data_IF_794317647640
#
_entry.id   IF_794317647640
#
_cell.length_a   1.000
_cell.length_b   1.000
_cell.length_c   1.000
_cell.angle_alpha   90.00
_cell.angle_beta   90.00
_cell.angle_gamma   90.00
#
_symmetry.space_group_name_H-M   'P 1'
#
loop_
_entity.id
_entity.type
_entity.pdbx_description
1 polymer ?
#
# COMPACT_ATOMS: atom_id res chain seq x y z
N UNK A 1 20.30 1.39 -10.99
CA UNK A 1 18.53 1.87 -10.78
C UNK A 1 18.50 0.30 -10.57
N UNK A 2 18.05 -0.44 -11.58
CA UNK A 2 17.52 -1.70 -11.64
C UNK A 2 17.86 -2.38 -10.70
N UNK A 3 19.16 -2.67 -10.28
CA UNK A 3 19.91 -3.75 -9.10
C UNK A 3 19.01 -3.11 -8.07
N UNK A 4 19.77 -1.56 -7.30
CA UNK A 4 18.67 -1.55 -6.55
C UNK A 4 17.11 -1.51 -5.80
N UNK A 5 16.38 -1.34 -6.86
CA UNK A 5 15.40 -1.72 -7.12
C UNK A 5 14.61 -3.23 -6.46
N UNK A 6 16.04 -4.48 -7.27
CA UNK A 6 15.35 -5.47 -7.11
C UNK A 6 16.15 -5.44 -5.78
N UNK A 7 16.79 -5.23 -5.34
CA UNK A 7 17.36 -5.44 -3.58
C UNK A 7 16.25 -4.88 -2.60
N UNK A 8 15.80 -3.66 -3.03
CA UNK A 8 14.40 -3.66 -1.98
C UNK A 8 13.79 -4.04 -2.17
N UNK A 9 13.43 -4.85 -2.96
CA UNK A 9 12.27 -5.23 -3.64
C UNK A 9 12.02 -7.09 -3.43
N UNK A 10 13.18 -7.65 -2.74
CA UNK A 10 13.78 -9.03 -2.00
C UNK A 10 14.05 -8.69 -0.55
N UNK A 11 14.20 -7.30 -0.33
CA UNK A 11 14.23 -7.27 1.69
C UNK A 11 12.81 -6.86 1.92
N UNK A 12 11.72 -5.98 1.11
CA UNK A 12 10.52 -6.05 1.66
C UNK A 12 9.86 -7.58 1.22
N UNK A 13 10.52 -8.49 0.83
CA UNK A 13 9.83 -9.71 0.77
C UNK A 13 8.86 -9.26 -0.33
N UNK A 14 8.81 -8.91 -1.09
CA UNK A 14 7.49 -8.76 -2.57
C UNK A 14 8.15 -10.16 -3.23
N UNK A 15 8.94 -9.90 -3.87
CA UNK A 15 9.81 -10.92 -4.53
C UNK A 15 10.71 -11.92 -3.76
N UNK A 16 10.75 -13.13 -4.18
CA UNK A 16 11.07 -14.72 -3.48
C UNK A 16 12.11 -15.07 -4.92
N UNK A 17 13.35 -15.89 -4.59
CA UNK A 17 13.88 -16.07 -5.48
C UNK A 17 13.29 -17.44 -5.37
N UNK A 18 13.08 -17.91 -6.56
CA UNK A 18 12.29 -19.44 -6.81
C UNK A 18 12.81 -20.17 -8.05
N UNK A 19 12.65 -20.90 -7.91
CA UNK A 19 13.52 -21.95 -9.05
C UNK A 19 12.30 -21.88 -10.22
N UNK A 20 12.58 -21.66 -11.34
CA UNK A 20 11.51 -22.11 -12.08
C UNK A 20 12.02 -23.75 -12.59
N UNK A 21 10.89 -24.51 -13.58
CA UNK A 21 10.93 -25.48 -14.05
C UNK A 21 11.79 -25.48 -14.99
N UNK A 22 12.98 -26.27 -15.02
CA UNK A 22 14.27 -26.37 -15.39
C UNK A 22 15.50 -25.76 -15.00
N UNK A 23 15.75 -25.45 -13.88
CA UNK A 23 16.49 -24.64 -12.72
C UNK A 23 17.37 -23.02 -13.25
N UNK A 24 16.59 -22.43 -13.89
CA UNK A 24 16.68 -21.44 -13.71
C UNK A 24 16.15 -20.34 -12.24
N UNK A 25 17.25 -19.90 -12.49
CA UNK A 25 17.04 -18.96 -11.24
C UNK A 25 15.81 -17.66 -11.48
N UNK A 26 14.96 -17.32 -11.12
CA UNK A 26 13.53 -17.18 -11.24
C UNK A 26 13.37 -15.94 -10.23
N UNK A 27 12.13 -14.77 -10.10
CA UNK A 27 11.97 -14.22 -9.05
C UNK A 27 10.57 -14.35 -9.05
N UNK A 28 9.81 -14.73 -8.41
CA UNK A 28 8.32 -14.73 -8.00
C UNK A 28 7.59 -13.75 -7.43
N UNK A 29 6.94 -13.24 -7.37
CA UNK A 29 6.41 -12.51 -6.48
C UNK A 29 5.16 -12.83 -5.68
N UNK A 30 5.29 -12.50 -3.82
CA UNK A 30 4.35 -13.17 -3.26
C UNK A 30 2.67 -13.41 -3.58
N UNK A 31 2.16 -14.74 -3.33
CA UNK A 31 0.92 -14.80 -3.46
C UNK A 31 -0.30 -13.93 -2.82
N UNK A 32 0.15 -13.86 -2.01
CA UNK A 32 -0.71 -12.56 -1.29
C UNK A 32 -0.93 -11.07 -1.85
N UNK A 33 0.67 -10.83 -2.26
CA UNK A 33 0.95 -9.59 -2.50
C UNK A 33 0.16 -9.08 -3.76
N UNK A 34 0.22 -10.50 -4.77
CA UNK A 34 -0.37 -10.71 -6.10
C UNK A 34 -1.87 -10.40 -5.99
N UNK A 35 -2.50 -10.75 -5.27
CA UNK A 35 -3.62 -11.55 -4.84
C UNK A 35 -4.18 -9.86 -4.49
N UNK A 36 -3.87 -9.07 -2.99
CA UNK A 36 -4.07 -7.76 -2.86
C UNK A 36 -3.97 -6.71 -3.76
N UNK A 37 -2.79 -6.71 -4.71
CA UNK A 37 -2.49 -5.64 -5.73
C UNK A 37 -3.89 -5.92 -6.67
N UNK A 38 -3.92 -6.81 -6.93
CA UNK A 38 -5.55 -7.59 -8.28
C UNK A 38 -6.70 -6.95 -7.72
N UNK A 39 -6.86 -6.92 -5.64
CA UNK A 39 -8.05 -6.13 -5.11
C UNK A 39 -7.78 -5.30 -5.13
N UNK A 40 -6.61 -4.60 -5.35
CA UNK A 40 -6.54 -2.70 -4.88
C UNK A 40 -7.08 -2.06 -6.57
N UNK A 41 -6.65 -3.00 -7.58
CA UNK A 41 -6.40 -2.10 -9.16
C UNK A 41 -7.74 -2.34 -9.48
N UNK A 42 -8.19 -3.60 -9.72
CA UNK A 42 -9.58 -4.08 -10.45
C UNK A 42 -11.34 -4.77 -9.33
N UNK A 43 -10.74 -4.22 -8.08
CA UNK A 43 -12.15 -4.19 -7.04
C UNK A 43 -12.35 -5.18 -6.42
N UNK A 44 -13.40 -5.59 -5.76
CA UNK A 44 -13.66 -7.00 -5.54
C UNK A 44 -13.18 -8.05 -4.36
N UNK A 45 -12.25 -7.23 -3.27
CA UNK A 45 -12.12 -7.39 -2.34
C UNK A 45 -12.56 -6.46 -0.93
N UNK A 46 -12.48 -7.39 0.46
CA UNK A 46 -12.59 -6.58 1.22
C UNK A 46 -12.14 -4.99 1.35
N UNK A 47 -12.88 -3.99 1.49
CA UNK A 47 -12.71 -3.16 1.37
C UNK A 47 -11.13 -2.37 2.73
N UNK A 48 -10.00 -2.11 2.28
CA UNK A 48 -9.12 -2.15 2.97
C UNK A 48 -9.20 -1.11 4.42
N UNK A 49 -9.63 0.24 3.87
CA UNK A 49 -10.38 1.37 4.56
C UNK A 49 -12.10 0.70 5.21
N UNK A 50 -12.34 -0.07 6.17
CA UNK A 50 -13.47 0.14 6.61
C UNK A 50 -14.48 1.81 6.53
N UNK A 51 -13.71 2.73 6.84
CA UNK A 51 -13.80 3.95 6.49
C UNK A 51 -14.15 4.07 5.10
N UNK A 52 -14.45 3.64 4.34
CA UNK A 52 -15.54 3.90 2.99
C UNK A 52 -16.84 4.42 3.10
N UNK A 53 -17.42 4.68 3.72
CA UNK A 53 -18.54 5.16 4.13
C UNK A 53 -18.37 6.28 3.74
N UNK A 54 -19.27 6.84 2.81
CA UNK A 54 -19.65 8.45 2.78
C UNK A 54 -19.32 9.12 4.04
N UNK A 55 -18.77 9.85 4.35
CA UNK A 55 -18.53 10.94 5.67
C UNK A 55 -20.11 11.70 5.30
N UNK A 56 -20.65 11.89 6.59
CA UNK A 56 -22.08 12.49 6.30
C UNK A 56 -21.89 13.84 6.45
N UNK A 57 -22.50 14.61 6.75
CA UNK A 57 -22.40 15.78 6.45
C UNK A 57 -21.49 16.33 7.34
N UNK A 58 -20.34 16.85 7.37
CA UNK A 58 -19.42 17.44 8.57
C UNK A 58 -20.00 18.26 9.25
N UNK A 59 -20.51 17.73 10.55
CA UNK A 59 -21.01 18.79 11.52
C UNK A 59 -19.82 19.78 11.89
N UNK A 60 -18.59 19.82 11.64
CA UNK A 60 -17.51 20.73 12.15
C UNK A 60 -16.49 20.51 10.93
N UNK A 61 -16.58 20.79 9.70
CA UNK A 61 -16.27 20.79 8.73
C UNK A 61 -14.77 22.10 9.13
N UNK A 62 -13.80 21.15 10.30
CA UNK A 62 -12.69 22.15 10.31
C UNK A 62 -12.11 22.47 8.92
N UNK A 63 -12.32 24.35 8.61
CA UNK A 63 -11.78 24.68 7.96
C UNK A 63 -9.97 24.64 7.63
N UNK A 64 -9.83 24.16 6.95
CA UNK A 64 -8.08 24.03 6.83
C UNK A 64 -7.33 24.99 7.30
N UNK A 65 -7.39 26.06 7.80
CA UNK A 65 -6.73 27.41 8.35
C UNK A 65 -6.67 26.69 10.28
N UNK A 66 -8.16 25.98 10.78
CA UNK A 66 -8.09 25.57 11.84
C UNK A 66 -7.44 24.06 12.13
N UNK A 67 -7.29 22.92 11.34
CA UNK A 67 -6.29 22.54 11.11
C UNK A 67 -5.00 22.51 11.21
N UNK A 68 -4.56 23.38 10.32
CA UNK A 68 -3.43 23.96 10.33
C UNK A 68 -2.66 24.36 11.50
N UNK A 69 -3.15 25.59 12.28
CA UNK A 69 -2.93 25.91 13.45
C UNK A 69 -2.93 24.54 15.04
N UNK A 70 -3.96 23.72 14.52
CA UNK A 70 -3.61 22.57 15.57
C UNK A 70 -2.66 22.01 15.15
N UNK A 71 -1.99 21.41 14.03
CA UNK A 71 -0.81 20.83 14.06
C UNK A 71 0.49 21.54 14.30
N UNK A 72 0.41 22.51 14.17
CA UNK A 72 1.61 23.57 14.19
C UNK A 72 1.67 23.73 16.11
N UNK A 73 0.78 23.71 16.55
CA UNK A 73 0.55 23.77 18.16
C UNK A 73 0.40 22.71 18.96
N UNK A 74 0.39 21.38 18.13
CA UNK A 74 0.49 19.95 18.75
C UNK A 74 2.22 19.31 18.65
N UNK A 75 2.74 19.59 17.53
CA UNK A 75 3.90 19.27 16.64
C UNK A 75 5.34 19.75 17.16
N UNK A 76 5.30 21.61 17.93
CA UNK A 76 6.40 21.73 18.71
C UNK A 76 6.21 21.21 20.48
#
# INVERSE_FOLDING_TARGET
EQQQSQEVLLELRLWHPHTLPGGLPGVALHPNFKHNLRIALLGGGKAWSDDTAPLGPDRHARDVPALDKYAEERWE
#
